data_IF_103964242352
#
_entry.id   IF_103964242352
#
_cell.length_a   1.000
_cell.length_b   1.000
_cell.length_c   1.000
_cell.angle_alpha   90.00
_cell.angle_beta   90.00
_cell.angle_gamma   90.00
#
_symmetry.space_group_name_H-M   'P 1'
#
loop_
_entity.id
_entity.type
_entity.pdbx_description
1 polymer ?
#
# COMPACT_ATOMS: atom_id res chain seq x y z
N UNK A 1 8.02 -39.21 -3.26
CA UNK A 1 8.20 -37.85 -2.80
C UNK A 1 8.07 -37.64 -1.00
N UNK A 2 9.08 -37.04 -0.76
CA UNK A 2 9.48 -37.29 1.01
C UNK A 2 9.54 -35.38 1.27
N UNK A 3 8.66 -34.98 2.14
CA UNK A 3 8.87 -33.73 2.93
C UNK A 3 9.47 -33.19 3.90
N UNK A 4 10.07 -32.38 3.75
CA UNK A 4 11.14 -31.81 4.46
C UNK A 4 10.54 -30.78 5.58
N UNK A 5 9.99 -30.77 6.24
CA UNK A 5 10.00 -29.69 7.24
C UNK A 5 10.61 -28.96 7.99
N UNK A 6 11.04 -27.83 8.59
CA UNK A 6 12.17 -27.24 9.31
C UNK A 6 11.34 -25.84 10.24
N UNK A 7 11.01 -25.73 11.69
CA UNK A 7 10.61 -24.16 11.75
C UNK A 7 11.83 -23.41 11.98
N UNK A 8 11.64 -22.02 11.43
CA UNK A 8 12.37 -20.96 11.68
C UNK A 8 11.57 -19.59 12.31
N UNK A 9 12.46 -18.99 12.89
CA UNK A 9 12.19 -17.84 13.66
C UNK A 9 11.20 -16.87 12.84
N UNK A 10 12.32 -17.14 11.31
CA UNK A 10 12.15 -16.20 10.45
C UNK A 10 12.44 -16.98 9.01
N UNK A 11 12.43 -16.61 7.68
CA UNK A 11 12.41 -16.93 6.77
C UNK A 11 14.05 -16.96 6.06
N UNK A 12 14.86 -15.97 6.51
CA UNK A 12 16.66 -16.57 6.55
C UNK A 12 16.99 -17.28 7.59
N UNK A 13 16.61 -17.61 8.78
CA UNK A 13 16.74 -19.08 9.69
C UNK A 13 15.70 -19.95 9.26
N UNK A 14 15.12 -20.11 8.85
CA UNK A 14 14.23 -21.22 7.89
C UNK A 14 15.03 -22.20 6.62
N UNK A 15 15.38 -20.97 5.94
CA UNK A 15 16.29 -21.32 5.00
C UNK A 15 17.54 -22.02 5.24
N UNK A 16 18.22 -21.60 6.08
CA UNK A 16 19.63 -21.45 6.45
C UNK A 16 19.54 -23.41 7.47
N UNK A 17 18.09 -23.58 8.38
CA UNK A 17 17.80 -24.92 8.83
C UNK A 17 17.57 -25.83 7.86
N UNK A 18 16.70 -25.74 6.64
CA UNK A 18 16.34 -26.35 4.76
C UNK A 18 17.96 -26.77 4.70
N UNK A 19 18.95 -25.85 4.48
CA UNK A 19 20.35 -26.06 4.05
C UNK A 19 21.12 -27.74 4.81
N UNK A 20 21.23 -26.87 5.88
CA UNK A 20 21.80 -27.84 7.31
C UNK A 20 21.11 -29.57 7.46
N UNK A 21 19.71 -29.44 7.07
CA UNK A 21 19.33 -30.73 6.94
C UNK A 21 19.29 -31.58 5.50
N UNK A 22 19.30 -31.19 4.46
CA UNK A 22 19.68 -31.15 2.99
C UNK A 22 20.94 -31.91 3.17
N UNK A 23 21.97 -30.74 3.85
CA UNK A 23 23.68 -31.46 3.47
C UNK A 23 23.40 -32.44 4.60
N UNK A 24 22.87 -32.94 5.61
CA UNK A 24 22.91 -34.17 6.82
C UNK A 24 22.20 -35.39 5.97
N UNK A 25 21.34 -35.13 5.09
CA UNK A 25 20.91 -36.00 3.90
C UNK A 25 21.35 -36.39 2.78
N UNK A 26 22.51 -35.66 3.22
CA UNK A 26 23.41 -35.61 1.51
C UNK A 26 23.11 -35.61 0.18
N UNK A 27 21.75 -35.02 0.08
CA UNK A 27 20.87 -34.18 -1.07
C UNK A 27 21.08 -32.97 -1.18
N UNK A 28 21.71 -32.66 -2.65
CA UNK A 28 22.29 -31.51 -3.28
C UNK A 28 20.96 -30.38 -3.00
N UNK A 29 20.95 -29.57 -3.22
CA UNK A 29 20.39 -28.16 -3.14
C UNK A 29 19.44 -28.04 -4.60
N UNK A 30 20.01 -28.50 -5.50
CA UNK A 30 19.64 -28.55 -7.08
C UNK A 30 18.64 -29.83 -7.37
N UNK A 31 19.18 -31.02 -6.46
CA UNK A 31 17.83 -32.08 -6.88
C UNK A 31 16.61 -31.48 -6.08
N UNK A 32 16.23 -30.94 -5.23
CA UNK A 32 14.97 -30.41 -4.81
C UNK A 32 14.42 -29.75 -6.10
N UNK A 33 13.33 -30.05 -5.73
CA UNK A 33 11.95 -29.51 -6.77
C UNK A 33 11.22 -28.35 -5.45
N UNK A 34 11.43 -27.28 -5.96
CA UNK A 34 11.07 -26.26 -4.94
C UNK A 34 9.90 -25.76 -4.92
N UNK A 35 9.44 -26.42 -4.03
CA UNK A 35 8.22 -25.68 -3.23
C UNK A 35 8.30 -24.60 -2.17
N UNK A 36 10.04 -24.46 -2.58
CA UNK A 36 10.78 -22.59 -2.14
C UNK A 36 10.18 -21.98 -2.92
N UNK A 37 8.97 -21.72 -3.87
CA UNK A 37 8.57 -20.99 -4.77
C UNK A 37 7.27 -20.33 -3.84
N UNK A 38 6.74 -21.06 -3.08
CA UNK A 38 5.79 -21.13 -2.27
C UNK A 38 5.78 -20.38 -0.92
N UNK A 39 7.28 -20.34 -0.43
CA UNK A 39 7.95 -19.85 0.77
C UNK A 39 8.82 -18.56 0.68
N UNK A 40 9.52 -18.30 -0.65
CA UNK A 40 10.10 -17.45 -1.37
C UNK A 40 8.69 -16.51 -1.62
N UNK A 41 8.03 -16.88 -2.35
CA UNK A 41 6.41 -16.20 -2.41
C UNK A 41 6.10 -15.36 -1.35
N UNK A 42 5.41 -16.02 0.08
CA UNK A 42 5.57 -15.92 0.85
C UNK A 42 5.93 -14.89 2.10
N UNK A 43 7.30 -15.07 1.69
CA UNK A 43 8.24 -14.09 2.16
C UNK A 43 8.41 -12.33 1.35
N UNK A 44 8.27 -12.82 0.53
CA UNK A 44 7.62 -11.76 -0.87
C UNK A 44 6.45 -10.89 -0.30
N UNK A 45 5.40 -12.18 0.08
CA UNK A 45 3.66 -11.61 0.11
C UNK A 45 3.76 -10.72 1.66
N UNK A 46 5.24 -10.64 2.45
CA UNK A 46 4.98 -10.05 3.73
C UNK A 46 4.97 -8.24 3.40
N UNK A 47 4.12 -7.82 4.27
CA UNK A 47 4.15 -6.72 4.47
C UNK A 47 5.38 -5.78 4.88
N UNK A 48 5.87 -6.68 5.51
CA UNK A 48 7.36 -6.21 6.34
C UNK A 48 7.96 -5.69 5.49
N UNK A 49 8.46 -3.90 5.52
CA UNK A 49 9.30 -3.23 5.16
C UNK A 49 9.02 -2.46 3.69
N UNK A 50 7.73 -2.82 3.22
CA UNK A 50 7.01 -1.99 2.09
C UNK A 50 6.68 -0.83 2.51
N UNK A 51 7.28 0.45 1.66
CA UNK A 51 6.87 1.13 1.78
C UNK A 51 5.47 1.88 1.36
N UNK A 52 4.42 2.67 2.18
CA UNK A 52 3.76 3.15 1.65
C UNK A 52 3.69 4.71 2.13
N UNK A 53 3.22 5.47 0.81
CA UNK A 53 2.69 6.70 0.67
C UNK A 53 0.96 6.52 0.93
N UNK A 54 1.24 7.20 2.49
CA UNK A 54 -0.29 7.74 2.77
C UNK A 54 -0.77 9.39 2.94
N UNK A 55 -1.66 9.30 2.11
CA UNK A 55 -2.05 10.95 1.98
C UNK A 55 -3.58 10.97 1.93
N UNK A 56 -3.70 12.31 2.67
CA UNK A 56 -5.37 12.60 2.87
C UNK A 56 -5.39 14.07 3.15
N UNK A 57 -6.31 14.36 2.84
CA UNK A 57 -6.94 16.46 3.54
C UNK A 57 -6.21 16.98 4.34
N UNK A 58 -5.36 17.87 4.02
CA UNK A 58 -4.69 18.44 5.51
C UNK A 58 -5.48 19.97 5.80
N UNK A 59 -5.02 20.83 4.33
CA UNK A 59 -5.82 22.11 4.35
C UNK A 59 -7.37 22.28 3.79
N UNK A 60 -7.84 21.30 2.91
CA UNK A 60 -9.16 21.36 2.40
C UNK A 60 -10.09 21.06 3.87
N UNK A 61 -9.40 20.48 4.81
CA UNK A 61 -10.11 19.78 6.11
C UNK A 61 -10.01 18.66 6.82
N UNK A 62 -10.09 18.61 8.32
CA UNK A 62 -9.22 17.25 9.08
C UNK A 62 -10.35 16.85 10.10
N UNK A 63 -11.82 16.95 10.01
CA UNK A 63 -12.66 16.24 10.08
C UNK A 63 -12.26 14.45 10.01
N UNK A 64 -11.57 13.83 9.24
CA UNK A 64 -11.07 12.43 9.01
C UNK A 64 -10.05 12.44 9.56
N UNK A 65 -9.16 13.25 10.49
CA UNK A 65 -7.77 13.16 11.10
C UNK A 65 -7.90 11.88 12.18
N UNK A 66 -8.77 11.47 12.68
CA UNK A 66 -9.24 10.19 13.62
C UNK A 66 -8.71 8.97 12.91
N UNK A 67 -9.75 8.92 11.69
CA UNK A 67 -9.56 7.46 10.70
C UNK A 67 -7.94 7.99 10.14
N UNK A 68 -7.51 8.76 9.74
CA UNK A 68 -5.85 8.90 9.39
C UNK A 68 -5.22 7.69 10.06
N UNK A 69 -5.44 8.18 11.64
CA UNK A 69 -4.56 7.75 12.84
C UNK A 69 -4.64 6.00 12.52
N UNK A 70 -5.63 6.01 12.70
CA UNK A 70 -6.42 5.14 12.53
C UNK A 70 -5.53 3.72 11.43
N UNK A 71 -5.76 4.30 10.11
CA UNK A 71 -5.43 3.88 8.79
C UNK A 71 -4.06 3.61 9.11
N UNK A 72 -3.16 4.66 9.34
CA UNK A 72 -1.79 4.52 9.62
C UNK A 72 -1.15 3.48 10.74
N UNK A 73 -1.73 3.40 11.95
CA UNK A 73 -1.92 2.28 12.75
C UNK A 73 -2.44 1.32 12.39
N UNK A 74 -3.41 0.73 11.93
CA UNK A 74 -3.34 -0.66 11.23
C UNK A 74 -2.13 -0.97 10.27
N UNK A 75 -1.96 -0.07 8.88
CA UNK A 75 -0.93 -0.67 8.17
C UNK A 75 0.55 -1.16 8.97
N UNK A 76 1.17 0.21 9.78
CA UNK A 76 2.29 -0.24 10.92
C UNK A 76 1.92 -1.51 11.72
N UNK A 77 1.18 -1.41 12.22
CA UNK A 77 0.99 -3.37 12.80
C UNK A 77 0.69 -4.15 12.03
N UNK A 78 1.01 -4.03 10.68
CA UNK A 78 0.89 -4.92 9.70
C UNK A 78 2.52 -4.93 9.21
N UNK A 79 3.11 -4.18 9.69
CA UNK A 79 4.70 -4.25 9.16
C UNK A 79 5.15 -3.25 7.85
N UNK A 80 4.21 -2.69 7.32
CA UNK A 80 4.35 -1.79 6.59
C UNK A 80 4.96 -0.58 7.17
N UNK A 81 5.84 0.15 5.92
CA UNK A 81 6.78 1.95 6.20
C UNK A 81 6.01 2.80 5.97
N UNK A 82 5.32 3.51 6.57
CA UNK A 82 4.74 4.51 6.46
C UNK A 82 5.16 5.79 6.24
N UNK A 83 5.96 6.10 5.18
CA UNK A 83 6.75 7.19 5.07
C UNK A 83 6.16 8.63 5.36
N UNK A 84 4.65 8.51 5.26
CA UNK A 84 4.02 9.65 5.46
C UNK A 84 2.73 10.20 7.15
N UNK A 85 3.51 9.24 8.12
CA UNK A 85 2.63 9.02 8.60
C UNK A 85 2.24 10.12 9.75
N UNK A 86 3.00 11.28 9.30
CA UNK A 86 2.81 12.60 10.48
C UNK A 86 1.23 13.37 9.82
N UNK A 87 0.86 12.80 8.49
CA UNK A 87 -0.27 13.24 7.91
C UNK A 87 -1.32 13.18 9.21
N UNK A 88 -1.20 11.90 9.90
CA UNK A 88 -2.47 11.84 10.78
C UNK A 88 -2.16 12.16 12.00
N UNK A 89 -1.20 12.95 11.93
CA UNK A 89 -1.00 14.15 13.83
C UNK A 89 -1.71 14.94 13.61
N UNK A 90 -2.34 14.89 15.08
CA UNK A 90 -3.27 16.15 15.05
C UNK A 90 -2.65 17.38 15.17
N UNK A 91 -1.76 17.14 15.17
CA UNK A 91 -0.66 18.95 15.32
C UNK A 91 -0.07 18.97 14.12
N UNK A 92 -0.05 18.31 13.06
CA UNK A 92 0.35 18.23 11.92
C UNK A 92 0.17 19.77 11.75
N UNK A 93 -0.46 20.77 11.61
CA UNK A 93 -0.96 22.24 11.04
C UNK A 93 -0.34 23.37 12.68
N UNK A 94 -0.06 22.50 13.28
CA UNK A 94 1.12 23.34 14.66
C UNK A 94 2.59 23.90 13.54
N UNK A 95 2.88 25.06 13.53
CA UNK A 95 4.12 26.07 12.86
C UNK A 95 5.03 25.20 12.53
N UNK A 96 5.06 23.95 11.64
CA UNK A 96 5.93 23.09 11.13
C UNK A 96 6.34 23.54 9.86
N UNK A 97 7.48 24.28 9.54
CA UNK A 97 8.37 23.39 10.03
C UNK A 97 9.35 24.48 11.01
N UNK A 98 10.02 24.30 11.43
CA UNK A 98 10.72 25.20 12.05
C UNK A 98 11.13 26.45 11.78
N UNK A 99 11.42 27.78 11.88
CA UNK A 99 11.69 28.56 10.79
C UNK A 99 12.84 28.00 9.66
N UNK A 100 12.45 27.81 8.82
CA UNK A 100 13.28 27.56 7.89
C UNK A 100 13.17 26.61 6.38
N UNK A 101 12.34 25.41 7.27
CA UNK A 101 11.80 24.37 5.81
C UNK A 101 11.21 25.12 5.12
N UNK A 102 11.45 25.57 3.41
CA UNK A 102 11.09 25.80 2.68
C UNK A 102 9.96 25.30 2.13
N UNK A 103 8.49 25.91 1.56
CA UNK A 103 8.00 24.81 0.70
C UNK A 103 8.45 23.98 -0.74
N UNK A 104 9.56 24.27 -0.95
CA UNK A 104 10.69 23.36 -2.18
C UNK A 104 11.07 22.32 -1.11
N UNK A 105 11.24 22.47 0.11
CA UNK A 105 11.65 21.20 0.81
C UNK A 105 10.70 20.26 0.90
N UNK A 106 9.65 20.34 1.53
CA UNK A 106 8.42 19.71 1.50
C UNK A 106 7.92 18.86 0.44
N UNK A 107 8.06 19.62 -1.19
CA UNK A 107 7.83 19.32 -2.14
C UNK A 107 8.95 18.08 -2.47
N UNK A 108 10.35 18.54 -2.16
CA UNK A 108 11.19 17.49 -3.05
C UNK A 108 11.36 16.60 -1.75
N UNK A 109 10.84 16.44 -1.04
CA UNK A 109 10.82 15.53 0.28
C UNK A 109 9.95 14.11 -0.63
N UNK A 110 8.40 14.87 -0.53
CA UNK A 110 7.48 14.29 -1.29
C UNK A 110 7.12 13.31 -2.20
N UNK A 111 7.81 14.59 -2.89
CA UNK A 111 8.11 13.57 -4.79
C UNK A 111 9.37 12.62 -3.95
N UNK A 112 10.64 13.03 -3.60
CA UNK A 112 11.04 11.74 -3.38
C UNK A 112 9.85 10.48 -2.72
N UNK A 113 10.00 10.36 -1.60
CA UNK A 113 8.52 9.19 -1.00
C UNK A 113 7.72 8.52 -1.78
N UNK A 114 7.19 9.52 -2.77
CA UNK A 114 6.44 9.33 -3.89
C UNK A 114 6.93 8.38 -4.47
N UNK A 115 8.08 8.72 -5.17
CA UNK A 115 8.89 7.78 -5.95
C UNK A 115 9.96 6.22 -5.54
N UNK A 116 10.12 6.24 -4.50
CA UNK A 116 10.87 4.94 -3.31
C UNK A 116 9.25 4.08 -2.97
N UNK A 117 7.94 4.73 -2.70
CA UNK A 117 7.21 4.03 -2.05
C UNK A 117 6.67 2.70 -3.06
N UNK A 118 6.29 1.59 -2.40
CA UNK A 118 5.35 0.35 -3.24
C UNK A 118 4.28 0.77 -3.76
N UNK A 119 3.78 1.44 -2.46
CA UNK A 119 1.79 1.71 -2.57
C UNK A 119 1.65 3.29 -2.13
N UNK A 120 0.83 3.49 -3.02
CA UNK A 120 -0.12 5.04 -2.25
C UNK A 120 -1.47 4.42 -2.02
N UNK A 121 -1.63 4.80 -0.58
CA UNK A 121 -3.11 4.91 0.02
C UNK A 121 -3.84 6.26 -0.23
N UNK A 122 -4.56 6.77 -0.76
CA UNK A 122 -5.13 8.09 -0.86
C UNK A 122 -6.40 8.24 0.04
N UNK A 123 -6.89 8.71 0.92
CA UNK A 123 -8.38 8.94 1.73
C UNK A 123 -8.47 10.13 0.69
N UNK A 124 -9.53 10.38 0.32
CA UNK A 124 -10.40 11.51 -1.33
C UNK A 124 -11.37 11.82 -0.14
N UNK A 125 -12.04 11.43 0.17
CA UNK A 125 -13.32 11.98 0.77
C UNK A 125 -13.47 13.22 1.17
N UNK A 126 -12.74 14.20 0.98
CA UNK A 126 -11.82 15.40 1.38
C UNK A 126 -11.19 16.06 0.31
N UNK A 127 -12.07 17.18 -0.17
CA UNK A 127 -11.23 17.72 -1.57
C UNK A 127 -9.73 17.87 -0.95
N UNK A 128 -8.82 17.87 -1.89
CA UNK A 128 -7.36 18.34 -1.52
C UNK A 128 -6.73 18.11 -2.51
N UNK A 129 -5.67 19.59 -3.22
CA UNK A 129 -5.10 20.11 -4.44
C UNK A 129 -3.83 19.05 -4.02
N UNK A 130 -3.22 18.88 -2.55
CA UNK A 130 -1.91 17.64 -2.76
C UNK A 130 -2.26 16.64 -3.14
N UNK A 131 -3.42 15.75 -2.77
CA UNK A 131 -3.88 15.04 -3.11
C UNK A 131 -3.91 13.95 -4.70
N UNK A 132 -4.59 15.28 -5.23
CA UNK A 132 -4.93 15.52 -6.44
C UNK A 132 -3.28 15.33 -6.99
N UNK A 133 -2.50 16.43 -6.62
CA UNK A 133 -1.02 15.99 -7.23
C UNK A 133 -0.50 14.57 -7.06
N UNK A 134 -0.50 14.60 -5.68
CA UNK A 134 0.47 13.12 -5.32
C UNK A 134 -0.37 12.03 -5.92
N UNK A 135 -1.56 11.64 -6.20
CA UNK A 135 -2.16 10.68 -6.65
C UNK A 135 -1.63 10.99 -8.83
N UNK A 136 -1.86 11.87 -9.41
CA UNK A 136 -1.63 11.91 -10.67
C UNK A 136 -0.17 11.47 -11.29
N UNK A 137 0.89 11.93 -9.71
CA UNK A 137 2.34 11.74 -9.89
C UNK A 137 2.57 10.29 -9.66
N UNK A 138 2.23 9.61 -8.59
CA UNK A 138 1.86 8.44 -7.99
C UNK A 138 1.34 7.33 -9.43
N UNK A 139 0.62 8.08 -10.16
CA UNK A 139 0.07 7.33 -11.38
C UNK A 139 1.17 7.47 -12.74
N UNK A 140 1.59 8.52 -12.95
CA UNK A 140 2.57 8.79 -13.88
C UNK A 140 3.67 7.79 -13.52
N UNK A 141 4.51 7.25 -12.40
CA UNK A 141 5.54 6.70 -12.03
C UNK A 141 5.06 5.39 -11.75
N UNK A 142 4.03 5.19 -11.93
CA UNK A 142 3.56 3.39 -12.69
C UNK A 142 3.13 3.22 -11.12
N UNK A 143 3.23 3.48 -9.76
CA UNK A 143 2.86 3.46 -8.75
C UNK A 143 1.17 2.54 -8.28
N UNK A 144 1.02 1.47 -8.03
CA UNK A 144 -0.13 1.45 -7.41
C UNK A 144 -0.96 2.06 -6.55
N UNK A 145 -2.42 2.18 -6.85
CA UNK A 145 -2.90 3.83 -5.97
C UNK A 145 -4.59 2.91 -5.46
N UNK A 146 -4.27 3.44 -4.58
CA UNK A 146 -5.75 2.66 -3.49
C UNK A 146 -6.41 4.28 -2.89
N UNK A 147 -7.69 4.34 -3.85
CA UNK A 147 -8.11 5.35 -2.99
C UNK A 147 -9.10 5.18 -2.47
N UNK A 148 -9.39 5.72 -0.85
CA UNK A 148 -10.34 5.52 0.26
C UNK A 148 -11.39 6.63 0.15
N UNK A 149 -12.48 6.00 -0.16
CA UNK A 149 -13.27 7.09 -0.14
C UNK A 149 -14.74 6.76 0.52
N UNK A 150 -15.77 7.84 1.02
CA UNK A 150 -16.75 7.82 1.56
C UNK A 150 -18.02 7.25 1.06
N UNK A 151 -18.85 6.23 1.29
CA UNK A 151 -19.88 5.88 0.12
C UNK A 151 -21.05 6.95 -0.03
N UNK A 152 -21.16 8.28 0.61
CA UNK A 152 -21.91 9.02 0.42
C UNK A 152 -21.43 10.29 0.24
N UNK A 153 -19.97 10.36 -0.41
CA UNK A 153 -19.18 11.22 -0.87
C UNK A 153 -19.27 10.98 -2.60
N UNK A 154 -19.41 12.04 -3.33
CA UNK A 154 -19.57 12.00 -4.61
C UNK A 154 -18.07 13.08 -5.09
N UNK A 155 -17.21 12.12 -6.17
CA UNK A 155 -15.96 12.63 -6.21
C UNK A 155 -16.29 12.98 -7.69
N UNK A 156 -15.24 13.82 -7.90
CA UNK A 156 -14.57 14.56 -9.28
C UNK A 156 -14.92 13.49 -10.56
N UNK A 157 -15.44 13.57 -11.68
CA UNK A 157 -15.20 12.28 -12.69
C UNK A 157 -13.90 12.63 -13.20
N UNK A 158 -12.89 13.47 -12.58
CA UNK A 158 -12.00 13.27 -12.89
C UNK A 158 -10.66 11.86 -12.18
N UNK A 159 -11.58 11.94 -11.19
CA UNK A 159 -11.24 11.07 -10.04
C UNK A 159 -11.83 9.51 -9.87
N UNK A 160 -13.21 9.69 -10.55
CA UNK A 160 -13.95 8.19 -10.11
C UNK A 160 -13.74 7.68 -11.58
N UNK A 161 -13.45 8.36 -12.61
CA UNK A 161 -13.32 7.54 -13.36
C UNK A 161 -12.17 7.39 -14.46
N UNK A 162 -11.08 7.37 -13.57
CA UNK A 162 -9.86 7.23 -14.03
C UNK A 162 -9.25 5.84 -13.32
N UNK A 163 -8.98 4.92 -14.77
CA UNK A 163 -8.80 3.69 -14.30
C UNK A 163 -7.17 3.41 -13.90
N UNK A 164 -6.81 4.51 -13.34
CA UNK A 164 -5.34 4.31 -12.87
C UNK A 164 -5.64 4.33 -11.39
N UNK A 165 -6.65 4.40 -10.61
CA UNK A 165 -6.70 4.10 -9.17
C UNK A 165 -7.86 3.42 -8.94
N UNK A 166 -7.31 2.45 -7.96
CA UNK A 166 -8.38 1.48 -7.59
C UNK A 166 -9.53 2.32 -6.06
N UNK A 167 -10.65 2.56 -6.48
CA UNK A 167 -11.61 3.23 -5.79
C UNK A 167 -12.06 1.68 -4.59
N UNK A 168 -11.62 1.98 -3.21
CA UNK A 168 -12.74 1.59 -1.80
C UNK A 168 -13.52 2.41 -1.15
N UNK A 169 -14.92 2.17 -1.90
CA UNK A 169 -16.42 3.00 -1.08
C UNK A 169 -16.58 1.90 0.13
N UNK A 170 -16.87 2.97 1.79
CA UNK A 170 -16.86 2.69 3.05
C UNK A 170 -18.08 3.37 3.40
N UNK A 171 -18.80 2.92 4.23
CA UNK A 171 -19.44 3.20 4.84
C UNK A 171 -19.34 3.74 6.33
N UNK A 172 -18.31 3.09 6.88
CA UNK A 172 -17.87 3.51 8.20
C UNK A 172 -16.25 2.47 8.36
N UNK A 173 -15.65 3.21 9.40
CA UNK A 173 -14.59 2.60 9.67
C UNK A 173 -14.10 0.97 9.51
N UNK A 174 -15.32 0.21 10.23
CA UNK A 174 -14.87 -1.24 10.43
C UNK A 174 -14.84 -2.00 9.10
N UNK A 175 -16.16 -1.49 8.08
CA UNK A 175 -16.06 -1.62 6.51
C UNK A 175 -14.77 -1.34 5.66
N UNK A 176 -14.37 0.11 6.24
CA UNK A 176 -13.04 0.47 5.73
C UNK A 176 -11.70 -0.84 5.83
N UNK A 177 -11.65 -0.82 7.25
CA UNK A 177 -10.82 -2.10 7.86
C UNK A 177 -10.14 -3.03 7.21
N UNK A 178 -11.77 -3.45 6.85
CA UNK A 178 -12.02 -5.17 6.40
C UNK A 178 -11.64 -4.93 4.75
N UNK A 179 -12.23 -4.13 4.10
CA UNK A 179 -11.73 -3.65 2.74
C UNK A 179 -10.38 -3.94 2.65
N UNK A 180 -9.52 -2.34 3.24
CA UNK A 180 -8.33 -2.76 3.18
C UNK A 180 -7.86 -3.44 3.66
N UNK A 181 -7.77 -4.35 4.14
CA UNK A 181 -7.14 -5.74 4.46
C UNK A 181 -7.28 -6.55 3.35
N UNK A 182 -8.30 -7.15 2.90
CA UNK A 182 -8.70 -7.94 1.61
C UNK A 182 -7.48 -7.48 0.22
N UNK A 183 -7.77 -6.30 0.32
CA UNK A 183 -7.26 -5.57 -1.22
C UNK A 183 -5.45 -5.55 -0.68
N UNK A 184 -5.08 -5.30 0.40
CA UNK A 184 -3.70 -5.31 0.64
C UNK A 184 -3.36 -7.02 0.49
N UNK A 185 -4.14 -7.72 1.11
CA UNK A 185 -3.98 -9.14 0.86
C UNK A 185 -3.33 -9.88 -0.81
N UNK A 186 -4.78 -9.19 -1.91
CA UNK A 186 -4.61 -9.98 -3.02
C UNK A 186 -3.32 -8.78 -3.51
N UNK A 187 -2.93 -7.52 -3.07
CA UNK A 187 -2.27 -6.96 -3.52
C UNK A 187 -0.87 -7.72 -3.35
N UNK A 188 -0.67 -7.90 -2.35
CA UNK A 188 0.90 -8.69 -1.77
C UNK A 188 0.58 -10.15 -2.59
N UNK A 189 -0.45 -10.89 -2.58
CA UNK A 189 -0.80 -12.07 -3.31
C UNK A 189 -0.01 -12.28 -5.16
N UNK A 190 0.57 -10.96 -5.77
CA UNK A 190 0.76 -11.06 -7.09
C UNK A 190 -0.36 -10.84 -7.77
N UNK A 191 -2.05 -11.76 -7.48
CA UNK A 191 -3.27 -11.20 -7.99
C UNK A 191 -3.21 -9.82 -8.30
N UNK A 192 -2.60 -8.99 -8.43
CA UNK A 192 -3.11 -7.62 -8.39
C UNK A 192 -2.30 -7.08 -9.69
N UNK A 193 -2.68 -7.78 -11.34
CA UNK A 193 -2.60 -7.70 -12.30
C UNK A 193 -2.40 -8.44 -13.27
N UNK A 194 -3.02 -9.27 -13.53
CA UNK A 194 -3.54 -9.96 -14.93
C UNK A 194 -4.82 -9.51 -15.48
N UNK A 195 -4.64 -8.10 -16.00
CA UNK A 195 -5.27 -7.43 -17.18
C UNK A 195 -6.74 -7.09 -16.78
N UNK A 196 -6.86 -5.94 -16.18
CA UNK A 196 -8.57 -5.89 -16.19
C UNK A 196 -9.20 -6.08 -17.21
N UNK A 197 -10.28 -7.07 -17.57
CA UNK A 197 -10.97 -7.46 -18.21
C UNK A 197 -11.03 -5.94 -19.64
N UNK A 198 -11.20 -6.10 -20.62
CA UNK A 198 -11.83 -5.98 -21.58
C UNK A 198 -13.19 -6.26 -21.55
N UNK A 199 -14.54 -5.40 -20.66
CA UNK A 199 -15.38 -5.65 -21.12
C UNK A 199 -16.36 -4.18 -21.81
N UNK A 200 -15.69 -4.38 -22.99
CA UNK A 200 -17.35 -3.46 -23.56
C UNK A 200 -18.19 -3.49 -23.00
N UNK A 201 -18.77 -2.21 -22.71
CA UNK A 201 -20.31 -1.89 -23.02
C UNK A 201 -20.36 -0.85 -22.70
N UNK A 202 -20.68 -0.01 -23.96
CA UNK A 202 -21.43 1.13 -24.64
C UNK A 202 -22.02 2.21 -23.94
N UNK A 203 -21.58 3.38 -23.67
CA UNK A 203 -22.51 4.73 -23.86
C UNK A 203 -22.90 5.02 -24.84
N UNK A 204 -24.48 5.09 -24.86
CA UNK A 204 -25.08 5.57 -25.98
C UNK A 204 -24.46 7.51 -25.71
N UNK A 205 -23.95 7.61 -27.28
CA UNK A 205 -23.86 9.06 -27.55
C UNK A 205 -24.92 9.73 -27.24
N UNK A 206 -24.99 11.17 -27.34
CA UNK A 206 -25.82 11.74 -27.35
C UNK A 206 -26.36 12.61 -28.52
#
# INVERSE_FOLDING_TARGET
>A
MCELEVEGQNPRAAAEAILRKLEALGVSADAVIPEPLAALVAAHLRPEGRKVYFCGSIRGGRSLQPLYASIVAFLEQRGYDVLTSHVAAPDVLAPYPPAGANAAAIYERDMRWLAECDLVIAEVSLPSLGVGVEAATAQHLGKPIICLCRADVALSAMIEGNPGLRMLRYRDEAELMSLLERRLRDWGLGTGDRKADTNQSQVPSP
#
